data_IF_239285842308
#
_entry.id   IF_239285842308
#
_cell.length_a   1.000
_cell.length_b   1.000
_cell.length_c   1.000
_cell.angle_alpha   90.00
_cell.angle_beta   90.00
_cell.angle_gamma   90.00
#
_symmetry.space_group_name_H-M   'P 1'
#
loop_
_entity.id
_entity.type
_entity.pdbx_description
1 polymer ?
2 branched ?
3 branched ?
4 branched ?
5 non-polymer ?
6 non-polymer ?
7 non-polymer ?
8 water ?
#
# COMPACT_ATOMS: atom_id res chain seq x y z
N UNK A 3 -15.59 8.34 -5.22
CA UNK A 3 -14.63 9.15 -5.97
C UNK A 3 -13.58 8.30 -6.70
N UNK A 4 -13.10 8.83 -7.85
CA UNK A 4 -12.16 8.15 -8.75
C UNK A 4 -10.75 8.28 -8.33
N UNK A 5 -10.04 7.15 -8.35
CA UNK A 5 -8.63 7.09 -8.06
C UNK A 5 -7.93 7.27 -9.41
N UNK A 6 -7.02 8.25 -9.50
CA UNK A 6 -6.20 8.44 -10.70
C UNK A 6 -4.82 7.97 -10.33
N UNK A 7 -4.25 7.04 -11.09
CA UNK A 7 -2.91 6.48 -10.79
C UNK A 7 -2.06 6.52 -12.05
N UNK A 8 -0.75 6.67 -11.90
CA UNK A 8 0.14 6.69 -13.04
C UNK A 8 1.46 6.09 -12.72
N UNK A 9 2.19 5.77 -13.78
CA UNK A 9 3.55 5.26 -13.75
C UNK A 9 4.53 6.41 -13.77
N UNK A 10 5.69 6.22 -13.15
CA UNK A 10 6.77 7.21 -13.14
C UNK A 10 8.05 6.52 -13.62
N UNK A 11 8.92 7.27 -14.30
CA UNK A 11 10.14 6.73 -14.83
C UNK A 11 11.06 6.25 -13.76
N UNK A 12 11.79 5.15 -14.08
CA UNK A 12 12.82 4.53 -13.25
C UNK A 12 13.58 3.49 -14.07
N UNK A 13 14.82 3.82 -14.44
CA UNK A 13 15.66 2.87 -15.17
C UNK A 13 15.91 1.58 -14.39
N UNK A 14 15.87 1.65 -13.05
CA UNK A 14 16.07 0.48 -12.19
C UNK A 14 14.93 -0.52 -12.17
N UNK A 15 13.76 -0.18 -12.75
CA UNK A 15 12.59 -1.06 -12.79
C UNK A 15 12.31 -1.48 -14.22
N UNK A 16 12.40 -2.77 -14.47
CA UNK A 16 12.15 -3.37 -15.78
C UNK A 16 10.70 -3.15 -16.17
N UNK A 17 10.48 -2.95 -17.46
CA UNK A 17 9.15 -2.72 -18.02
C UNK A 17 8.94 -1.26 -18.32
N UNK A 18 7.67 -0.84 -18.21
CA UNK A 18 7.23 0.51 -18.55
C UNK A 18 8.07 1.62 -17.94
N UNK A 19 8.45 1.51 -16.66
CA UNK A 19 9.27 2.51 -15.97
C UNK A 19 10.63 2.70 -16.64
N UNK A 20 11.18 1.63 -17.22
CA UNK A 20 12.45 1.66 -17.94
C UNK A 20 12.24 2.25 -19.32
N UNK A 21 11.17 1.84 -20.02
CA UNK A 21 10.82 2.37 -21.33
C UNK A 21 10.58 3.86 -21.24
N UNK A 22 9.98 4.34 -20.12
CA UNK A 22 9.72 5.77 -19.89
C UNK A 22 11.01 6.56 -19.75
N UNK A 23 11.98 5.99 -19.01
CA UNK A 23 13.28 6.63 -18.77
C UNK A 23 14.02 6.85 -20.11
N UNK A 24 13.99 5.83 -20.98
CA UNK A 24 14.63 5.85 -22.29
C UNK A 24 14.03 6.88 -23.24
N UNK A 25 12.71 7.07 -23.16
CA UNK A 25 12.02 8.01 -24.05
C UNK A 25 11.85 9.39 -23.45
N UNK A 26 12.44 9.62 -22.29
CA UNK A 26 12.32 10.89 -21.57
C UNK A 26 10.90 11.22 -21.09
N UNK A 27 10.12 10.19 -20.71
CA UNK A 27 8.77 10.38 -20.20
C UNK A 27 8.79 10.31 -18.69
N UNK A 28 8.27 11.33 -18.01
CA UNK A 28 8.23 11.38 -16.55
C UNK A 28 7.03 10.66 -15.91
N UNK A 29 5.84 10.91 -16.42
CA UNK A 29 4.59 10.38 -15.90
C UNK A 29 3.72 9.88 -17.01
N UNK A 30 3.16 8.67 -16.83
CA UNK A 30 2.30 8.02 -17.81
C UNK A 30 1.08 7.42 -17.11
N UNK A 31 -0.10 7.94 -17.43
CA UNK A 31 -1.37 7.47 -16.88
C UNK A 31 -1.54 5.96 -16.91
N UNK A 32 -1.96 5.37 -15.77
CA UNK A 32 -2.27 3.94 -15.63
C UNK A 32 -3.78 3.74 -15.74
N UNK A 33 -4.55 4.45 -14.91
CA UNK A 33 -5.99 4.42 -14.95
C UNK A 33 -6.70 5.45 -14.11
N UNK A 34 -8.00 5.56 -14.33
CA UNK A 34 -8.93 6.40 -13.57
C UNK A 34 -9.99 5.41 -13.10
N UNK A 35 -9.98 5.14 -11.79
CA UNK A 35 -10.80 4.07 -11.24
C UNK A 35 -11.96 4.43 -10.33
N UNK A 36 -13.21 4.38 -10.86
CA UNK A 36 -14.40 4.47 -10.00
C UNK A 36 -14.50 3.19 -9.16
N UNK A 37 -15.41 3.13 -8.19
CA UNK A 37 -15.56 1.92 -7.36
C UNK A 37 -16.06 0.72 -8.14
N UNK A 38 -16.93 0.95 -9.12
CA UNK A 38 -17.49 -0.13 -9.95
C UNK A 38 -16.51 -0.72 -10.99
N UNK A 39 -16.29 -2.03 -10.93
CA UNK A 39 -15.46 -2.74 -11.90
C UNK A 39 -16.42 -3.37 -12.93
N UNK A 40 -16.12 -3.20 -14.22
CA UNK A 40 -16.96 -3.74 -15.30
C UNK A 40 -16.81 -5.23 -15.44
N UNK A 41 -17.93 -5.91 -15.74
CA UNK A 41 -17.91 -7.37 -15.95
C UNK A 41 -18.81 -7.65 -17.15
N UNK A 42 -18.45 -8.64 -17.92
CA UNK A 42 -19.27 -9.08 -19.04
C UNK A 42 -18.90 -8.45 -20.35
N UNK A 43 -19.84 -8.50 -21.30
CA UNK A 43 -19.67 -8.00 -22.65
C UNK A 43 -19.60 -6.45 -22.67
N UNK A 44 -18.48 -5.79 -23.11
CA UNK A 44 -18.48 -4.33 -23.19
C UNK A 44 -19.58 -3.82 -24.09
N UNK A 45 -20.09 -2.61 -23.80
CA UNK A 45 -21.14 -1.99 -24.61
C UNK A 45 -20.57 -1.43 -25.96
N UNK A 46 -19.22 -1.31 -26.08
CA UNK A 46 -18.45 -0.87 -27.24
C UNK A 46 -17.05 -1.44 -27.12
N UNK A 47 -16.52 -2.06 -28.16
CA UNK A 47 -15.13 -2.55 -28.13
C UNK A 47 -14.27 -1.33 -28.51
N UNK A 48 -13.27 -1.00 -27.71
CA UNK A 48 -12.40 0.13 -28.00
C UNK A 48 -11.46 -0.16 -29.16
N UNK A 49 -11.33 0.77 -30.13
CA UNK A 49 -10.41 0.52 -31.25
C UNK A 49 -9.05 1.16 -31.01
N UNK A 50 -8.03 0.69 -31.73
CA UNK A 50 -6.70 1.24 -31.66
C UNK A 50 -6.68 2.71 -32.05
N UNK A 51 -7.51 3.11 -33.01
CA UNK A 51 -7.65 4.50 -33.45
C UNK A 51 -8.23 5.34 -32.32
N UNK A 52 -9.24 4.82 -31.61
CA UNK A 52 -9.84 5.52 -30.46
C UNK A 52 -8.83 5.65 -29.32
N UNK A 53 -8.19 4.54 -28.96
CA UNK A 53 -7.25 4.54 -27.83
C UNK A 53 -6.01 5.32 -28.03
N UNK A 54 -5.55 5.48 -29.32
CA UNK A 54 -4.36 6.28 -29.63
C UNK A 54 -4.61 7.76 -29.38
N UNK A 55 -5.91 8.20 -29.33
CA UNK A 55 -6.28 9.58 -29.06
C UNK A 55 -6.01 9.94 -27.57
N UNK A 56 -5.57 8.98 -26.72
CA UNK A 56 -5.13 9.31 -25.36
C UNK A 56 -3.64 9.58 -25.53
N UNK A 57 -3.29 10.81 -25.87
CA UNK A 57 -1.94 11.23 -26.19
C UNK A 57 -0.94 11.22 -25.03
N UNK A 58 0.15 10.50 -25.21
CA UNK A 58 1.21 10.42 -24.23
C UNK A 58 1.09 9.28 -23.22
N UNK A 59 -0.05 8.56 -23.20
CA UNK A 59 -0.21 7.41 -22.32
C UNK A 59 0.50 6.22 -22.93
N UNK A 60 1.46 5.67 -22.19
CA UNK A 60 2.20 4.50 -22.65
C UNK A 60 1.61 3.19 -22.16
N UNK A 61 1.59 2.21 -23.06
CA UNK A 61 1.15 0.86 -22.80
C UNK A 61 2.16 0.23 -21.86
N UNK A 62 1.71 -0.61 -20.96
CA UNK A 62 2.57 -1.29 -20.00
C UNK A 62 3.16 -2.59 -20.61
N UNK A 63 2.65 -3.00 -21.80
CA UNK A 63 3.09 -4.20 -22.55
C UNK A 63 4.29 -4.01 -23.48
N UNK A 64 5.27 -4.88 -23.28
CA UNK A 64 6.50 -5.03 -24.06
C UNK A 64 6.17 -5.36 -25.52
N UNK A 65 5.05 -6.08 -25.75
CA UNK A 65 4.57 -6.56 -27.05
C UNK A 65 4.25 -5.46 -28.04
N UNK A 66 3.95 -4.26 -27.55
CA UNK A 66 3.67 -3.11 -28.40
C UNK A 66 4.83 -2.13 -28.28
N UNK A 67 5.91 -2.59 -27.63
CA UNK A 67 7.10 -1.79 -27.29
C UNK A 67 6.69 -0.60 -26.43
N UNK A 68 5.76 -0.83 -25.47
CA UNK A 68 5.30 0.21 -24.53
C UNK A 68 4.68 1.42 -25.22
N UNK A 69 3.77 1.19 -26.20
CA UNK A 69 3.11 2.27 -26.93
C UNK A 69 1.59 2.27 -26.74
N UNK A 70 0.87 1.50 -27.56
CA UNK A 70 -0.57 1.39 -27.53
C UNK A 70 -0.91 0.06 -28.20
N UNK A 71 -1.99 -0.66 -27.84
CA UNK A 71 -3.11 -0.27 -26.96
C UNK A 71 -3.52 -1.30 -25.95
N UNK A 72 -2.60 -2.12 -25.46
CA UNK A 72 -3.02 -3.18 -24.54
C UNK A 72 -3.54 -2.68 -23.18
N UNK A 73 -2.80 -1.80 -22.51
CA UNK A 73 -3.21 -1.25 -21.23
C UNK A 73 -4.42 -0.37 -21.43
N UNK A 74 -4.41 0.47 -22.49
CA UNK A 74 -5.50 1.40 -22.81
C UNK A 74 -6.83 0.61 -22.96
N UNK A 75 -6.80 -0.49 -23.69
CA UNK A 75 -7.99 -1.34 -23.90
C UNK A 75 -8.40 -2.06 -22.60
N UNK A 76 -7.45 -2.59 -21.86
CA UNK A 76 -7.68 -3.22 -20.56
C UNK A 76 -8.42 -2.27 -19.63
N UNK A 77 -7.97 -0.99 -19.57
CA UNK A 77 -8.62 0.05 -18.77
C UNK A 77 -10.04 0.34 -19.17
N UNK A 78 -10.30 0.44 -20.51
CA UNK A 78 -11.64 0.67 -21.02
C UNK A 78 -12.56 -0.53 -20.64
N UNK A 79 -12.04 -1.74 -20.80
CA UNK A 79 -12.77 -2.99 -20.56
C UNK A 79 -13.14 -3.24 -19.13
N UNK A 80 -12.18 -3.04 -18.21
CA UNK A 80 -12.32 -3.31 -16.78
C UNK A 80 -12.89 -2.12 -16.02
N UNK A 81 -12.57 -0.89 -16.44
CA UNK A 81 -13.02 0.29 -15.65
C UNK A 81 -13.79 1.35 -16.38
N UNK A 82 -13.87 1.28 -17.72
CA UNK A 82 -14.45 2.35 -18.51
C UNK A 82 -15.89 2.25 -18.95
N UNK A 83 -16.19 1.25 -19.76
CA UNK A 83 -17.52 1.14 -20.39
C UNK A 83 -18.73 1.19 -19.51
N UNK A 84 -18.73 0.46 -18.38
CA UNK A 84 -19.89 0.36 -17.49
C UNK A 84 -20.06 1.60 -16.63
N UNK A 85 -19.05 2.47 -16.62
CA UNK A 85 -18.99 3.68 -15.83
C UNK A 85 -19.17 4.95 -16.64
N UNK A 86 -18.57 5.03 -17.86
CA UNK A 86 -18.71 6.24 -18.69
C UNK A 86 -19.79 6.10 -19.75
N UNK A 87 -20.20 4.86 -20.04
CA UNK A 87 -21.24 4.49 -21.00
C UNK A 87 -20.90 4.72 -22.46
N UNK A 88 -20.09 5.78 -22.75
CA UNK A 88 -19.66 6.12 -24.11
C UNK A 88 -18.18 6.41 -24.11
N UNK A 89 -17.46 5.93 -25.15
CA UNK A 89 -16.00 6.06 -25.25
C UNK A 89 -15.47 7.49 -25.37
N UNK A 90 -16.19 8.34 -26.10
CA UNK A 90 -15.80 9.73 -26.34
C UNK A 90 -15.54 10.50 -25.03
N UNK A 91 -16.51 10.60 -24.07
CA UNK A 91 -16.19 11.31 -22.81
C UNK A 91 -15.04 10.64 -22.03
N UNK A 92 -14.87 9.29 -22.15
CA UNK A 92 -13.79 8.57 -21.48
C UNK A 92 -12.42 8.91 -22.05
N UNK A 93 -12.28 8.88 -23.39
CA UNK A 93 -11.03 9.22 -24.08
C UNK A 93 -10.62 10.64 -23.71
N UNK A 94 -11.60 11.56 -23.72
CA UNK A 94 -11.37 12.97 -23.39
C UNK A 94 -10.85 13.16 -21.99
N UNK A 95 -11.42 12.46 -20.99
CA UNK A 95 -10.96 12.51 -19.60
C UNK A 95 -9.58 11.90 -19.46
N UNK A 96 -9.35 10.75 -20.11
CA UNK A 96 -8.03 10.08 -20.06
C UNK A 96 -6.95 10.95 -20.69
N UNK A 97 -7.25 11.52 -21.89
CA UNK A 97 -6.31 12.37 -22.63
C UNK A 97 -6.04 13.65 -21.83
N UNK A 98 -7.07 14.27 -21.27
CA UNK A 98 -6.88 15.46 -20.43
C UNK A 98 -6.06 15.16 -19.16
N UNK A 99 -6.26 13.97 -18.54
CA UNK A 99 -5.48 13.59 -17.34
C UNK A 99 -4.03 13.44 -17.69
N UNK A 100 -3.74 12.81 -18.84
CA UNK A 100 -2.37 12.59 -19.27
C UNK A 100 -1.71 13.95 -19.61
N UNK A 101 -2.47 14.85 -20.27
CA UNK A 101 -1.98 16.18 -20.63
C UNK A 101 -1.52 16.90 -19.36
N UNK A 102 -2.36 16.84 -18.30
CA UNK A 102 -2.05 17.42 -16.99
C UNK A 102 -0.83 16.79 -16.39
N UNK A 103 -0.73 15.44 -16.42
CA UNK A 103 0.44 14.73 -15.89
C UNK A 103 1.71 15.09 -16.64
N UNK A 104 1.62 15.26 -17.98
CA UNK A 104 2.76 15.64 -18.84
C UNK A 104 3.36 17.00 -18.46
N UNK A 105 2.55 17.91 -17.88
CA UNK A 105 3.01 19.26 -17.45
C UNK A 105 4.04 19.24 -16.33
N UNK A 106 4.10 18.16 -15.58
CA UNK A 106 5.05 17.97 -14.50
C UNK A 106 4.38 17.43 -13.26
N UNK A 107 5.01 17.69 -12.11
CA UNK A 107 4.54 17.27 -10.78
C UNK A 107 3.15 17.76 -10.48
N UNK A 108 2.19 16.83 -10.29
CA UNK A 108 0.81 17.24 -9.98
C UNK A 108 0.65 17.84 -8.59
N UNK A 109 -0.41 18.67 -8.40
CA UNK A 109 -0.79 19.29 -7.11
C UNK A 109 -0.88 18.23 -6.00
N UNK A 110 -1.47 17.07 -6.30
CA UNK A 110 -1.57 15.96 -5.35
C UNK A 110 -0.91 14.76 -6.00
N UNK A 111 0.19 14.31 -5.43
CA UNK A 111 0.97 13.17 -5.92
C UNK A 111 1.41 12.35 -4.72
N UNK A 112 0.90 11.10 -4.60
CA UNK A 112 1.20 10.19 -3.49
C UNK A 112 1.76 8.88 -4.00
N UNK A 113 2.85 8.41 -3.38
CA UNK A 113 3.51 7.18 -3.73
C UNK A 113 2.57 6.00 -3.48
N UNK A 114 2.65 5.00 -4.38
CA UNK A 114 1.92 3.74 -4.32
C UNK A 114 2.93 2.63 -4.20
N UNK A 115 3.83 2.54 -5.19
CA UNK A 115 4.89 1.55 -5.24
C UNK A 115 6.21 2.25 -5.42
N UNK A 116 7.26 1.73 -4.76
CA UNK A 116 8.65 2.20 -4.81
C UNK A 116 9.58 1.08 -5.07
N UNK A 117 10.78 1.47 -5.48
CA UNK A 117 11.94 0.63 -5.59
C UNK A 117 12.95 1.41 -4.75
N UNK A 118 13.35 0.84 -3.61
CA UNK A 118 14.34 1.52 -2.79
C UNK A 118 15.71 1.35 -3.45
N UNK A 119 16.37 2.49 -3.71
CA UNK A 119 17.69 2.53 -4.34
C UNK A 119 18.76 2.69 -3.25
N UNK A 120 19.52 1.62 -2.99
CA UNK A 120 20.58 1.63 -1.97
C UNK A 120 21.67 2.65 -2.30
N UNK A 121 22.09 2.72 -3.58
CA UNK A 121 23.11 3.66 -4.04
C UNK A 121 22.80 5.11 -3.64
N UNK A 122 21.59 5.60 -3.97
CA UNK A 122 21.17 6.97 -3.69
C UNK A 122 20.48 7.12 -2.33
N UNK A 123 20.13 5.99 -1.68
CA UNK A 123 19.42 5.94 -0.40
C UNK A 123 18.01 6.58 -0.52
N UNK A 124 17.33 6.34 -1.66
CA UNK A 124 16.01 6.92 -1.95
C UNK A 124 14.95 5.91 -2.32
N UNK A 125 13.70 6.26 -1.98
CA UNK A 125 12.51 5.52 -2.40
C UNK A 125 12.21 6.09 -3.80
N UNK A 126 12.61 5.36 -4.85
CA UNK A 126 12.32 5.81 -6.23
C UNK A 126 10.86 5.37 -6.49
N UNK A 127 9.95 6.32 -6.60
CA UNK A 127 8.52 6.06 -6.82
C UNK A 127 8.27 5.57 -8.28
N UNK A 128 7.74 4.36 -8.41
CA UNK A 128 7.44 3.73 -9.72
C UNK A 128 5.97 3.88 -10.14
N UNK A 129 5.05 4.07 -9.18
CA UNK A 129 3.62 4.37 -9.40
C UNK A 129 3.12 5.31 -8.32
N UNK A 130 2.24 6.26 -8.71
CA UNK A 130 1.68 7.23 -7.77
C UNK A 130 0.25 7.52 -8.12
N UNK A 131 -0.48 8.12 -7.19
CA UNK A 131 -1.90 8.46 -7.35
C UNK A 131 -2.20 9.78 -6.66
N UNK A 132 -3.40 10.29 -6.88
CA UNK A 132 -3.80 11.58 -6.34
C UNK A 132 -4.30 11.56 -4.89
N UNK A 133 -4.24 10.41 -4.18
CA UNK A 133 -4.68 10.35 -2.77
C UNK A 133 -3.82 9.34 -2.02
N UNK A 134 -3.57 9.52 -0.70
CA UNK A 134 -2.67 8.56 0.00
C UNK A 134 -3.25 7.16 0.11
N UNK A 135 -2.39 6.15 0.16
CA UNK A 135 -2.74 4.72 0.18
C UNK A 135 -1.58 3.89 0.78
N UNK A 136 -1.84 2.73 1.41
CA UNK A 136 -0.73 1.91 1.96
C UNK A 136 0.32 1.60 0.90
N UNK A 137 1.60 1.73 1.27
CA UNK A 137 2.78 1.58 0.40
C UNK A 137 3.29 0.20 0.14
N UNK A 138 4.00 0.02 -1.03
CA UNK A 138 4.62 -1.24 -1.45
C UNK A 138 6.04 -0.94 -1.91
N UNK A 139 7.00 -1.58 -1.26
CA UNK A 139 8.42 -1.48 -1.54
C UNK A 139 9.08 -0.19 -1.10
N UNK A 140 8.37 0.66 -0.35
CA UNK A 140 8.93 1.93 0.13
C UNK A 140 9.58 1.74 1.50
N UNK A 141 10.89 2.00 1.59
CA UNK A 141 11.68 1.82 2.82
C UNK A 141 11.34 2.92 3.83
N UNK A 142 10.99 2.51 5.04
CA UNK A 142 10.62 3.41 6.12
C UNK A 142 11.80 4.32 6.50
N UNK A 143 11.51 5.61 6.64
CA UNK A 143 12.47 6.62 7.03
C UNK A 143 13.32 7.20 5.91
N UNK A 144 13.05 6.79 4.66
CA UNK A 144 13.81 7.26 3.50
C UNK A 144 13.02 8.27 2.72
N UNK A 145 13.72 9.20 2.06
CA UNK A 145 13.07 10.20 1.23
C UNK A 145 12.60 9.61 -0.10
N UNK A 146 11.67 10.30 -0.76
CA UNK A 146 11.00 9.86 -1.96
C UNK A 146 11.42 10.63 -3.20
N UNK A 147 11.70 9.89 -4.28
CA UNK A 147 12.06 10.42 -5.59
C UNK A 147 10.96 10.13 -6.64
N UNK A 148 10.21 11.17 -6.99
CA UNK A 148 9.10 11.15 -7.92
C UNK A 148 9.58 11.66 -9.27
N UNK A 149 10.08 10.75 -10.14
CA UNK A 149 10.63 11.10 -11.47
C UNK A 149 11.59 12.31 -11.33
N UNK A 150 12.54 12.16 -10.41
CA UNK A 150 13.57 13.16 -10.12
C UNK A 150 13.29 14.16 -9.03
N UNK A 151 12.02 14.35 -8.64
CA UNK A 151 11.65 15.31 -7.61
C UNK A 151 11.74 14.67 -6.24
N UNK A 152 12.54 15.28 -5.37
CA UNK A 152 12.74 14.79 -4.00
C UNK A 152 11.68 15.35 -3.09
N UNK A 153 10.98 14.44 -2.38
CA UNK A 153 9.91 14.74 -1.43
C UNK A 153 10.24 14.00 -0.16
N UNK A 154 10.08 14.65 1.02
CA UNK A 154 10.39 14.01 2.30
C UNK A 154 9.43 12.90 2.67
N UNK A 155 8.15 13.10 2.36
CA UNK A 155 7.16 12.09 2.70
C UNK A 155 6.56 11.39 1.50
N UNK A 156 5.57 10.51 1.74
CA UNK A 156 4.94 9.79 0.61
C UNK A 156 4.09 10.65 -0.31
N UNK A 157 3.60 11.82 0.18
CA UNK A 157 2.77 12.76 -0.55
C UNK A 157 3.48 14.12 -0.61
N UNK A 158 3.11 14.96 -1.60
CA UNK A 158 3.72 16.29 -1.76
C UNK A 158 2.81 17.38 -1.22
N UNK A 159 2.04 17.00 -0.22
CA UNK A 159 1.08 17.79 0.52
C UNK A 159 0.83 17.07 1.87
N UNK A 160 0.51 17.86 2.91
CA UNK A 160 0.26 17.35 4.27
C UNK A 160 -1.08 16.60 4.32
N UNK A 161 -1.06 15.37 4.81
CA UNK A 161 -2.26 14.54 4.93
C UNK A 161 -2.93 14.62 6.31
N UNK A 162 -2.24 15.20 7.28
CA UNK A 162 -2.86 15.47 8.56
C UNK A 162 -3.69 16.72 8.22
N UNK A 163 -3.06 17.65 7.46
CA UNK A 163 -3.60 18.92 6.97
C UNK A 163 -4.19 18.74 5.57
N UNK B 1 -11.43 -2.40 -6.05
CA UNK B 1 -10.64 -1.97 -4.90
C UNK B 1 -10.00 -3.14 -4.16
N UNK B 2 -8.84 -2.89 -3.54
CA UNK B 2 -8.10 -3.85 -2.73
C UNK B 2 -8.87 -4.16 -1.44
N UNK B 3 -8.77 -5.40 -0.96
CA UNK B 3 -9.31 -5.82 0.34
C UNK B 3 -8.43 -5.12 1.42
N UNK B 4 -8.95 -5.10 2.67
CA UNK B 4 -8.24 -4.47 3.77
C UNK B 4 -7.06 -5.32 4.16
N UNK B 5 -5.93 -4.68 4.39
CA UNK B 5 -4.68 -5.28 4.84
C UNK B 5 -4.76 -5.28 6.36
N UNK B 6 -4.62 -6.43 6.98
CA UNK B 6 -4.55 -6.52 8.45
C UNK B 6 -3.08 -6.82 8.74
N UNK B 7 -2.43 -6.01 9.57
CA UNK B 7 -1.03 -6.20 9.92
C UNK B 7 -0.87 -6.20 11.44
N UNK B 8 0.11 -6.93 11.95
CA UNK B 8 0.34 -6.98 13.39
C UNK B 8 1.79 -7.14 13.71
N UNK B 9 2.12 -6.85 14.97
CA UNK B 9 3.41 -7.03 15.57
C UNK B 9 3.55 -8.42 16.13
N UNK B 10 4.77 -8.96 16.16
CA UNK B 10 5.07 -10.26 16.74
C UNK B 10 6.22 -10.09 17.72
N UNK B 11 6.22 -10.89 18.79
CA UNK B 11 7.22 -10.78 19.83
C UNK B 11 8.59 -11.12 19.31
N UNK B 12 9.60 -10.43 19.87
CA UNK B 12 11.03 -10.62 19.63
C UNK B 12 11.83 -9.82 20.65
N UNK B 13 12.44 -10.54 21.60
CA UNK B 13 13.29 -9.90 22.60
C UNK B 13 14.48 -9.16 21.96
N UNK B 14 14.92 -9.59 20.77
CA UNK B 14 16.02 -8.96 20.05
C UNK B 14 15.72 -7.61 19.43
N UNK B 15 14.43 -7.21 19.36
CA UNK B 15 14.00 -5.94 18.76
C UNK B 15 13.47 -5.02 19.84
N UNK B 16 14.14 -3.90 20.03
CA UNK B 16 13.81 -2.88 21.02
C UNK B 16 12.45 -2.31 20.67
N UNK B 17 11.68 -2.00 21.69
CA UNK B 17 10.37 -1.42 21.52
C UNK B 17 9.29 -2.45 21.75
N UNK B 18 8.17 -2.28 21.06
CA UNK B 18 6.97 -3.10 21.20
C UNK B 18 7.23 -4.59 21.19
N UNK B 19 8.07 -5.09 20.24
CA UNK B 19 8.38 -6.51 20.11
C UNK B 19 9.06 -7.07 21.37
N UNK B 20 9.82 -6.21 22.09
CA UNK B 20 10.48 -6.60 23.34
C UNK B 20 9.49 -6.58 24.47
N UNK B 21 8.65 -5.52 24.52
CA UNK B 21 7.61 -5.37 25.53
C UNK B 21 6.65 -6.56 25.43
N UNK B 22 6.37 -7.04 24.21
CA UNK B 22 5.48 -8.19 23.96
C UNK B 22 6.08 -9.48 24.50
N UNK B 23 7.38 -9.70 24.30
CA UNK B 23 8.09 -10.89 24.78
C UNK B 23 8.02 -10.97 26.31
N UNK B 24 8.22 -9.84 27.00
CA UNK B 24 8.19 -9.75 28.45
C UNK B 24 6.81 -10.00 29.04
N UNK B 25 5.75 -9.58 28.33
CA UNK B 25 4.38 -9.75 28.83
C UNK B 25 3.71 -10.99 28.33
N UNK B 26 4.49 -11.83 27.63
CA UNK B 26 4.01 -13.08 27.04
C UNK B 26 2.96 -12.89 25.95
N UNK B 27 3.09 -11.83 25.16
CA UNK B 27 2.16 -11.56 24.06
C UNK B 27 2.83 -12.00 22.76
N UNK B 28 2.18 -12.85 21.99
CA UNK B 28 2.66 -13.32 20.71
C UNK B 28 2.38 -12.40 19.53
N UNK B 29 1.13 -11.90 19.41
CA UNK B 29 0.68 -11.09 18.31
C UNK B 29 -0.13 -9.92 18.85
N UNK B 30 0.15 -8.71 18.34
CA UNK B 30 -0.52 -7.47 18.73
C UNK B 30 -0.86 -6.68 17.48
N UNK B 31 -2.17 -6.51 17.23
CA UNK B 31 -2.69 -5.78 16.10
C UNK B 31 -2.02 -4.40 15.89
N UNK B 32 -1.59 -4.10 14.65
CA UNK B 32 -1.00 -2.81 14.24
C UNK B 32 -2.09 -1.98 13.59
N UNK B 33 -2.76 -2.53 12.57
CA UNK B 33 -3.86 -1.87 11.90
C UNK B 33 -4.62 -2.71 10.89
N UNK B 34 -5.77 -2.20 10.48
CA UNK B 34 -6.62 -2.76 9.43
C UNK B 34 -6.72 -1.63 8.41
N UNK B 35 -6.10 -1.83 7.27
CA UNK B 35 -5.96 -0.80 6.27
C UNK B 35 -6.68 -0.89 4.94
N UNK B 36 -7.80 -0.17 4.76
CA UNK B 36 -8.43 -0.09 3.43
C UNK B 36 -7.49 0.72 2.49
N UNK B 37 -7.83 0.82 1.17
CA UNK B 37 -7.04 1.55 0.20
C UNK B 37 -6.99 3.04 0.55
N UNK B 38 -8.12 3.59 1.03
CA UNK B 38 -8.22 5.00 1.39
C UNK B 38 -7.51 5.37 2.72
N UNK B 39 -6.56 6.27 2.66
CA UNK B 39 -5.91 6.84 3.84
C UNK B 39 -6.65 8.17 4.14
N UNK B 40 -7.03 8.38 5.41
CA UNK B 40 -7.77 9.58 5.83
C UNK B 40 -6.89 10.80 5.81
N UNK B 41 -7.44 11.95 5.43
CA UNK B 41 -6.74 13.21 5.41
C UNK B 41 -7.63 14.26 6.02
N UNK B 42 -7.03 15.19 6.73
CA UNK B 42 -7.76 16.30 7.34
C UNK B 42 -8.23 16.02 8.75
N UNK B 43 -9.18 16.83 9.17
CA UNK B 43 -9.79 16.80 10.49
C UNK B 43 -10.71 15.54 10.62
N UNK B 44 -10.42 14.65 11.59
CA UNK B 44 -11.33 13.52 11.85
C UNK B 44 -12.75 13.95 12.16
N UNK B 45 -13.72 13.13 11.77
CA UNK B 45 -15.15 13.41 12.01
C UNK B 45 -15.52 13.21 13.53
N UNK B 46 -14.67 12.48 14.28
CA UNK B 46 -14.79 12.19 15.72
C UNK B 46 -13.42 12.02 16.25
N UNK B 47 -13.07 12.70 17.36
CA UNK B 47 -11.76 12.49 17.98
C UNK B 47 -11.91 11.24 18.89
N UNK B 48 -11.04 10.25 18.73
CA UNK B 48 -11.12 9.03 19.53
C UNK B 48 -10.71 9.29 20.98
N UNK B 49 -11.48 8.77 21.95
CA UNK B 49 -11.10 8.98 23.35
C UNK B 49 -10.31 7.77 23.88
N UNK B 50 -9.58 7.96 24.97
CA UNK B 50 -8.83 6.90 25.65
C UNK B 50 -9.77 5.83 26.14
N UNK B 51 -10.98 6.20 26.57
CA UNK B 51 -12.01 5.26 27.01
C UNK B 51 -12.46 4.39 25.84
N UNK B 52 -12.68 5.00 24.68
CA UNK B 52 -13.06 4.28 23.46
C UNK B 52 -11.94 3.35 23.03
N UNK B 53 -10.72 3.87 22.92
CA UNK B 53 -9.58 3.07 22.44
C UNK B 53 -9.15 1.95 23.32
N UNK B 54 -9.40 2.07 24.66
CA UNK B 54 -9.08 1.01 25.62
C UNK B 54 -9.99 -0.20 25.45
N UNK B 55 -11.14 -0.03 24.76
CA UNK B 55 -12.08 -1.13 24.47
C UNK B 55 -11.52 -2.05 23.37
N UNK B 56 -10.32 -1.77 22.80
CA UNK B 56 -9.64 -2.70 21.90
C UNK B 56 -8.71 -3.44 22.82
N UNK B 57 -9.23 -4.49 23.43
CA UNK B 57 -8.51 -5.27 24.42
C UNK B 57 -7.36 -6.06 23.82
N UNK B 58 -6.20 -6.02 24.49
CA UNK B 58 -5.02 -6.77 24.06
C UNK B 58 -4.13 -6.14 23.03
N UNK B 59 -4.62 -5.07 22.36
CA UNK B 59 -3.78 -4.36 21.38
C UNK B 59 -2.82 -3.44 22.13
N UNK B 60 -1.53 -3.63 21.91
CA UNK B 60 -0.51 -2.84 22.55
C UNK B 60 -0.05 -1.64 21.73
N UNK B 61 0.12 -0.52 22.40
CA UNK B 61 0.63 0.72 21.85
C UNK B 61 2.08 0.48 21.50
N UNK B 62 2.55 1.07 20.41
CA UNK B 62 3.91 0.94 19.94
C UNK B 62 4.85 1.97 20.65
N UNK B 63 4.24 2.91 21.40
CA UNK B 63 4.94 3.98 22.14
C UNK B 63 5.39 3.60 23.57
N UNK B 64 6.68 3.85 23.80
CA UNK B 64 7.39 3.67 25.06
C UNK B 64 6.79 4.59 26.14
N UNK B 65 6.27 5.76 25.72
CA UNK B 65 5.68 6.81 26.56
C UNK B 65 4.48 6.36 27.35
N UNK B 66 3.77 5.32 26.89
CA UNK B 66 2.61 4.79 27.59
C UNK B 66 2.98 3.43 28.14
N UNK B 67 4.28 3.10 28.08
CA UNK B 67 4.85 1.80 28.43
C UNK B 67 4.21 0.69 27.60
N UNK B 68 4.00 0.96 26.30
CA UNK B 68 3.43 -0.01 25.34
C UNK B 68 2.04 -0.51 25.74
N UNK B 69 1.14 0.42 26.12
CA UNK B 69 -0.23 0.09 26.51
C UNK B 69 -1.29 0.69 25.58
N UNK B 70 -1.73 1.93 25.89
CA UNK B 70 -2.74 2.64 25.13
C UNK B 70 -2.49 4.14 25.40
N UNK B 71 -2.81 5.08 24.49
CA UNK B 71 -3.54 4.95 23.23
C UNK B 71 -2.90 5.63 22.05
N UNK B 72 -1.60 5.75 22.02
CA UNK B 72 -0.98 6.49 20.90
C UNK B 72 -1.16 5.82 19.53
N UNK B 73 -0.80 4.53 19.41
CA UNK B 73 -0.95 3.80 18.15
C UNK B 73 -2.41 3.65 17.81
N UNK B 74 -3.23 3.32 18.81
CA UNK B 74 -4.71 3.14 18.64
C UNK B 74 -5.32 4.40 18.03
N UNK B 75 -4.97 5.58 18.55
CA UNK B 75 -5.50 6.86 18.04
C UNK B 75 -4.96 7.18 16.65
N UNK B 76 -3.68 6.95 16.43
CA UNK B 76 -3.02 7.14 15.13
C UNK B 76 -3.77 6.31 14.05
N UNK B 77 -4.11 5.06 14.38
CA UNK B 77 -4.86 4.18 13.48
C UNK B 77 -6.26 4.69 13.15
N UNK B 78 -6.96 5.20 14.16
CA UNK B 78 -8.30 5.77 13.95
C UNK B 78 -8.20 7.01 13.03
N UNK B 79 -7.21 7.87 13.29
CA UNK B 79 -6.96 9.11 12.58
C UNK B 79 -6.58 8.95 11.11
N UNK B 80 -5.63 8.06 10.85
CA UNK B 80 -5.08 7.82 9.53
C UNK B 80 -5.89 6.81 8.72
N UNK B 81 -6.50 5.77 9.39
CA UNK B 81 -7.18 4.74 8.63
C UNK B 81 -8.62 4.45 8.96
N UNK B 82 -9.12 5.01 10.07
CA UNK B 82 -10.43 4.67 10.57
C UNK B 82 -11.62 5.51 10.22
N UNK B 83 -11.60 6.78 10.65
CA UNK B 83 -12.76 7.66 10.51
C UNK B 83 -13.38 7.84 9.15
N UNK B 84 -12.55 8.00 8.11
CA UNK B 84 -13.04 8.29 6.75
C UNK B 84 -13.56 7.03 6.07
N UNK B 85 -13.26 5.87 6.67
CA UNK B 85 -13.62 4.56 6.14
C UNK B 85 -14.73 3.88 6.91
N UNK B 86 -14.74 3.96 8.26
CA UNK B 86 -15.81 3.33 9.04
C UNK B 86 -16.93 4.28 9.41
N UNK B 87 -16.67 5.61 9.31
CA UNK B 87 -17.60 6.70 9.61
C UNK B 87 -17.96 6.86 11.07
N UNK B 88 -18.03 5.74 11.82
CA UNK B 88 -18.38 5.74 13.26
C UNK B 88 -17.42 4.85 14.00
N UNK B 89 -16.99 5.28 15.17
CA UNK B 89 -15.99 4.61 15.98
C UNK B 89 -16.41 3.22 16.51
N UNK B 90 -17.66 3.08 16.88
CA UNK B 90 -18.20 1.84 17.46
C UNK B 90 -17.95 0.64 16.56
N UNK B 91 -18.42 0.62 15.28
CA UNK B 91 -18.12 -0.56 14.43
C UNK B 91 -16.60 -0.78 14.22
N UNK B 92 -15.78 0.31 14.29
CA UNK B 92 -14.33 0.20 14.14
C UNK B 92 -13.69 -0.46 15.34
N UNK B 93 -14.04 -0.03 16.55
CA UNK B 93 -13.53 -0.61 17.80
C UNK B 93 -13.88 -2.10 17.82
N UNK B 94 -15.11 -2.45 17.45
CA UNK B 94 -15.58 -3.83 17.45
C UNK B 94 -14.77 -4.73 16.51
N UNK B 95 -14.46 -4.24 15.30
CA UNK B 95 -13.62 -4.96 14.32
C UNK B 95 -12.21 -5.08 14.84
N UNK B 96 -11.65 -3.98 15.41
CA UNK B 96 -10.27 -4.01 15.94
C UNK B 96 -10.15 -4.99 17.08
N UNK B 97 -11.11 -4.93 18.02
CA UNK B 97 -11.12 -5.78 19.22
C UNK B 97 -11.29 -7.23 18.84
N UNK B 98 -12.19 -7.53 17.88
CA UNK B 98 -12.36 -8.90 17.40
C UNK B 98 -11.11 -9.43 16.67
N UNK B 99 -10.41 -8.56 15.89
CA UNK B 99 -9.20 -8.97 15.15
C UNK B 99 -8.13 -9.34 16.12
N UNK B 100 -7.99 -8.58 17.19
CA UNK B 100 -6.99 -8.86 18.21
C UNK B 100 -7.30 -10.19 18.94
N UNK B 101 -8.58 -10.43 19.29
CA UNK B 101 -9.00 -11.69 19.95
C UNK B 101 -8.67 -12.88 19.05
N UNK B 102 -8.87 -12.76 17.74
CA UNK B 102 -8.49 -13.80 16.78
C UNK B 102 -6.97 -13.98 16.76
N UNK B 103 -6.21 -12.86 16.73
CA UNK B 103 -4.74 -12.94 16.74
C UNK B 103 -4.22 -13.57 18.02
N UNK B 104 -4.87 -13.27 19.16
CA UNK B 104 -4.49 -13.82 20.48
C UNK B 104 -4.61 -15.37 20.53
N UNK B 105 -5.49 -15.97 19.70
CA UNK B 105 -5.66 -17.44 19.62
C UNK B 105 -4.41 -18.21 19.12
N UNK B 106 -3.55 -17.52 18.40
CA UNK B 106 -2.34 -18.12 17.85
C UNK B 106 -2.19 -17.78 16.39
N UNK B 107 -1.43 -18.62 15.69
CA UNK B 107 -1.11 -18.52 14.26
C UNK B 107 -2.34 -18.39 13.39
N UNK B 108 -2.46 -17.26 12.66
CA UNK B 108 -3.62 -17.08 11.78
C UNK B 108 -3.58 -18.01 10.55
N UNK B 109 -4.71 -18.05 9.86
CA UNK B 109 -4.89 -18.79 8.60
C UNK B 109 -3.99 -18.20 7.54
N UNK B 110 -3.91 -16.84 7.49
CA UNK B 110 -3.08 -16.10 6.55
C UNK B 110 -2.02 -15.28 7.30
N UNK B 111 -0.77 -15.75 7.32
CA UNK B 111 0.24 -15.01 8.04
C UNK B 111 1.46 -14.88 7.14
N UNK B 112 1.77 -13.64 6.70
CA UNK B 112 2.91 -13.36 5.81
C UNK B 112 3.84 -12.34 6.44
N UNK B 113 5.13 -12.64 6.42
CA UNK B 113 6.18 -11.76 6.97
C UNK B 113 6.21 -10.43 6.22
N UNK B 114 6.44 -9.34 6.97
CA UNK B 114 6.56 -7.96 6.47
C UNK B 114 7.97 -7.48 6.80
N UNK B 115 8.32 -7.49 8.08
CA UNK B 115 9.63 -7.08 8.57
C UNK B 115 10.20 -8.19 9.42
N UNK B 116 11.54 -8.37 9.34
CA UNK B 116 12.33 -9.34 10.11
C UNK B 116 13.54 -8.67 10.73
N UNK B 117 14.09 -9.40 11.69
CA UNK B 117 15.38 -9.17 12.30
C UNK B 117 16.07 -10.50 12.10
N UNK B 118 17.13 -10.53 11.29
CA UNK B 118 17.84 -11.77 11.08
C UNK B 118 18.69 -12.05 12.30
N UNK B 119 18.50 -13.23 12.92
CA UNK B 119 19.24 -13.65 14.10
C UNK B 119 20.38 -14.59 13.69
N UNK B 120 21.63 -14.10 13.78
CA UNK B 120 22.82 -14.89 13.41
C UNK B 120 22.97 -16.14 14.28
N UNK B 121 22.75 -16.00 15.58
CA UNK B 121 22.85 -17.10 16.55
C UNK B 121 21.99 -18.30 16.15
N UNK B 122 20.69 -18.09 15.89
CA UNK B 122 19.75 -19.14 15.49
C UNK B 122 19.67 -19.37 13.98
N UNK B 123 20.26 -18.46 13.18
CA UNK B 123 20.24 -18.50 11.71
C UNK B 123 18.80 -18.36 11.15
N UNK B 124 17.97 -17.51 11.80
CA UNK B 124 16.58 -17.33 11.43
C UNK B 124 16.17 -15.89 11.18
N UNK B 125 15.19 -15.71 10.30
CA UNK B 125 14.55 -14.42 10.05
C UNK B 125 13.43 -14.37 11.10
N UNK B 126 13.68 -13.68 12.22
CA UNK B 126 12.71 -13.53 13.30
C UNK B 126 11.73 -12.45 12.83
N UNK B 127 10.48 -12.87 12.55
CA UNK B 127 9.42 -12.02 12.04
C UNK B 127 8.94 -11.05 13.14
N UNK B 128 9.06 -9.72 12.87
CA UNK B 128 8.69 -8.66 13.82
C UNK B 128 7.33 -8.02 13.50
N UNK B 129 6.91 -8.08 12.22
CA UNK B 129 5.58 -7.65 11.74
C UNK B 129 5.12 -8.57 10.62
N UNK B 130 3.81 -8.88 10.60
CA UNK B 130 3.22 -9.76 9.58
C UNK B 130 1.85 -9.25 9.20
N UNK B 131 1.32 -9.73 8.07
CA UNK B 131 0.03 -9.34 7.53
C UNK B 131 -0.65 -10.53 6.86
N UNK B 132 -1.85 -10.30 6.39
CA UNK B 132 -2.62 -11.43 5.83
C UNK B 132 -2.47 -11.68 4.34
N UNK B 133 -1.57 -10.98 3.70
CA UNK B 133 -1.31 -11.16 2.25
C UNK B 133 0.15 -10.91 1.97
N UNK B 134 0.76 -11.57 0.97
CA UNK B 134 2.21 -11.38 0.75
C UNK B 134 2.60 -9.97 0.29
N UNK B 135 3.82 -9.52 0.64
CA UNK B 135 4.31 -8.18 0.33
C UNK B 135 5.88 -8.18 0.31
N UNK B 136 6.54 -7.20 -0.39
CA UNK B 136 8.02 -7.19 -0.38
C UNK B 136 8.57 -7.08 1.03
N UNK B 137 9.61 -7.86 1.35
CA UNK B 137 10.21 -7.95 2.69
C UNK B 137 11.22 -6.87 3.07
N UNK B 138 11.40 -6.66 4.38
CA UNK B 138 12.35 -5.69 4.96
C UNK B 138 13.08 -6.39 6.11
N UNK B 139 14.40 -6.42 6.01
CA UNK B 139 15.26 -7.02 7.03
C UNK B 139 15.31 -8.54 7.02
N UNK B 140 14.62 -9.20 6.06
CA UNK B 140 14.62 -10.65 5.98
C UNK B 140 15.76 -11.12 5.08
N UNK B 141 16.70 -11.91 5.67
CA UNK B 141 17.87 -12.43 4.96
C UNK B 141 17.44 -13.49 3.96
N UNK B 142 17.87 -13.32 2.71
CA UNK B 142 17.56 -14.22 1.60
C UNK B 142 18.07 -15.63 1.87
N UNK B 143 17.20 -16.61 1.65
CA UNK B 143 17.50 -18.03 1.80
C UNK B 143 17.41 -18.58 3.21
N UNK B 144 16.97 -17.75 4.18
CA UNK B 144 16.84 -18.15 5.59
C UNK B 144 15.39 -18.42 5.94
N UNK B 145 15.17 -19.32 6.91
CA UNK B 145 13.85 -19.67 7.40
C UNK B 145 13.30 -18.60 8.31
N UNK B 146 11.98 -18.69 8.60
CA UNK B 146 11.25 -17.73 9.38
C UNK B 146 10.76 -18.24 10.73
N UNK B 147 10.72 -17.32 11.68
CA UNK B 147 10.22 -17.55 13.02
C UNK B 147 9.14 -16.52 13.27
N UNK B 148 7.90 -16.99 13.33
CA UNK B 148 6.70 -16.20 13.59
C UNK B 148 6.29 -16.43 15.04
N UNK B 149 6.81 -15.59 15.98
CA UNK B 149 6.56 -15.75 17.42
C UNK B 149 6.73 -17.25 17.84
N UNK B 150 7.88 -17.81 17.47
CA UNK B 150 8.23 -19.19 17.77
C UNK B 150 7.89 -20.26 16.74
N UNK B 151 6.98 -19.98 15.80
CA UNK B 151 6.57 -20.93 14.77
C UNK B 151 7.52 -20.84 13.59
N UNK B 152 8.16 -21.95 13.26
CA UNK B 152 9.09 -22.03 12.15
C UNK B 152 8.35 -22.32 10.87
N UNK B 153 8.61 -21.51 9.84
CA UNK B 153 8.01 -21.61 8.51
C UNK B 153 9.18 -21.46 7.56
N UNK B 154 9.21 -22.24 6.49
CA UNK B 154 10.30 -22.18 5.50
C UNK B 154 10.20 -20.95 4.62
N UNK B 155 9.00 -20.67 4.12
CA UNK B 155 8.73 -19.53 3.25
C UNK B 155 8.17 -18.34 4.01
N UNK B 156 7.99 -17.17 3.33
CA UNK B 156 7.51 -15.98 4.04
C UNK B 156 6.03 -16.02 4.48
N UNK B 157 5.24 -16.95 3.91
CA UNK B 157 3.82 -17.14 4.20
C UNK B 157 3.59 -18.57 4.69
N UNK B 158 2.48 -18.82 5.41
CA UNK B 158 2.12 -20.13 5.91
C UNK B 158 0.98 -20.72 4.99
N UNK B 159 0.94 -20.26 3.74
CA UNK B 159 0.04 -20.70 2.68
C UNK B 159 0.68 -20.37 1.35
N UNK B 160 0.29 -21.07 0.27
CA UNK B 160 0.81 -20.85 -1.09
C UNK B 160 -0.26 -20.42 -2.06
N UNK B 161 -1.53 -20.82 -1.82
CA UNK B 161 -2.65 -20.41 -2.67
C UNK B 161 -2.73 -18.87 -2.79
N UNK B 162 -3.07 -18.35 -3.98
CA UNK B 162 -3.24 -16.91 -4.22
C UNK B 162 -4.52 -16.36 -3.50
N UNK B 163 -4.40 -15.21 -2.80
CA UNK B 163 -5.48 -14.59 -2.00
C UNK B 163 -5.89 -13.16 -2.41
#
# INVERSE_FOLDING_TARGET
>A
RSENITQWNLQDNGTEGIQRAMFQRGVNRSLHGIWPEKICTGVPSHLATDTELKAIHGMMDASEKTNYTCCRLQRHEWNKHGWCNWYNIEPWILLMNKTQANLTEGQPLRECAVTCRYDRDSDLNVVTQARDSPTPLTGCKKGKNFSFAGILVQGPCNFEIAVSDVL
>B
RSENITQWNLQDNGTEGIQRAMFQRGVNRSLHGIWPEKICTGVPSHLATDTELKAIHGMMDASEKTNYTCCRLQRHEWNKHGWCNWYNIEPWILLMNKTQANLTEGQPLRECAVTCRYDRDSDLNVVTQARDSPTPLTGCKKGKNFSFAGILVQGPCNFEIAVSDVL
#
